data_IF_209270732876
#
_entry.id   IF_209270732876
#
_cell.length_a   1.000
_cell.length_b   1.000
_cell.length_c   1.000
_cell.angle_alpha   90.00
_cell.angle_beta   90.00
_cell.angle_gamma   90.00
#
_symmetry.space_group_name_H-M   'P 1'
#
loop_
_entity.id
_entity.type
_entity.pdbx_description
1 polymer ?
#
# COMPACT_ATOMS: atom_id res chain seq x y z
N UNK A 1 -10.50 4.11 16.69
CA UNK A 1 -9.17 3.09 15.44
C UNK A 1 -9.51 3.57 14.05
N UNK A 2 -8.04 3.53 14.13
CA UNK A 2 -8.08 3.63 12.07
C UNK A 2 -8.17 2.26 11.21
N UNK A 3 -8.91 2.48 10.33
CA UNK A 3 -9.03 1.07 9.76
C UNK A 3 -8.50 1.48 8.43
N UNK A 4 -7.35 0.39 8.39
CA UNK A 4 -6.23 0.37 7.62
C UNK A 4 -6.57 -1.09 6.26
N UNK A 5 -6.73 -0.72 5.25
CA UNK A 5 -7.05 -2.32 4.17
C UNK A 5 -5.57 -1.88 3.59
N UNK A 6 -5.14 -3.44 3.08
CA UNK A 6 -4.01 -3.75 2.09
C UNK A 6 -4.76 -4.74 1.24
N UNK A 7 -4.49 -4.33 -0.23
CA UNK A 7 -5.06 -5.27 -0.91
C UNK A 7 -3.57 -5.98 -1.22
N UNK A 8 -4.61 -7.70 -1.63
CA UNK A 8 -3.92 -8.47 -2.14
C UNK A 8 -4.26 -9.27 -3.51
N UNK A 9 -3.32 -9.11 -4.78
CA UNK A 9 -3.25 -9.63 -5.77
C UNK A 9 -2.31 -10.51 -6.21
N UNK A 10 -2.78 -12.07 -6.34
CA UNK A 10 -2.03 -12.93 -7.15
C UNK A 10 -0.86 -12.48 -7.73
N UNK A 11 0.40 -12.38 -7.46
CA UNK A 11 1.74 -11.90 -7.69
C UNK A 11 1.81 -10.64 -6.99
N UNK A 12 1.51 -9.95 -5.78
CA UNK A 12 2.08 -9.34 -4.55
C UNK A 12 3.22 -9.74 -4.32
N UNK A 13 4.48 -8.66 -4.13
CA UNK A 13 5.60 -8.84 -3.50
C UNK A 13 5.78 -8.76 -2.19
N UNK A 14 5.93 -10.22 -1.93
CA UNK A 14 6.07 -10.68 -0.56
C UNK A 14 6.68 -9.73 0.38
N UNK A 15 7.40 -9.21 0.48
CA UNK A 15 8.41 -8.97 1.34
C UNK A 15 7.67 -7.13 1.74
N UNK A 16 7.09 -7.02 0.75
CA UNK A 16 6.63 -5.71 0.81
C UNK A 16 4.94 -5.65 1.60
N UNK A 17 4.47 -6.46 1.42
CA UNK A 17 2.80 -7.06 1.91
C UNK A 17 3.08 -7.33 3.66
N UNK A 18 4.07 -8.60 3.26
CA UNK A 18 3.89 -8.84 4.87
C UNK A 18 5.12 -8.13 5.73
N UNK A 19 6.11 -7.25 5.30
CA UNK A 19 6.43 -6.08 5.85
C UNK A 19 5.75 -5.00 6.67
N UNK A 20 4.98 -4.83 5.59
CA UNK A 20 4.04 -3.37 5.85
C UNK A 20 2.49 -4.36 7.07
N UNK A 21 1.96 -5.54 6.99
CA UNK A 21 1.29 -6.25 7.88
C UNK A 21 2.06 -6.20 9.20
N UNK A 22 2.97 -6.87 9.25
CA UNK A 22 3.83 -7.24 10.57
C UNK A 22 3.86 -6.19 11.64
N UNK A 23 4.43 -4.91 10.93
CA UNK A 23 4.78 -3.75 11.27
C UNK A 23 4.13 -3.33 11.57
N UNK A 24 2.80 -3.18 10.75
CA UNK A 24 1.08 -2.19 11.64
C UNK A 24 0.53 -3.43 12.35
N UNK A 25 0.65 -4.54 12.22
CA UNK A 25 0.36 -5.46 13.74
C UNK A 25 1.00 -4.86 15.20
N UNK A 26 2.30 -5.24 15.14
CA UNK A 26 3.37 -4.54 16.30
C UNK A 26 3.11 -3.33 16.58
N UNK A 27 2.38 -2.57 15.43
CA UNK A 27 2.09 -0.62 16.28
C UNK A 27 0.49 -0.91 16.86
N UNK A 28 0.29 -2.57 16.82
CA UNK A 28 -1.36 -2.19 17.57
C UNK A 28 -2.19 -1.76 16.31
N UNK A 29 -2.36 -1.51 15.13
CA UNK A 29 -2.55 -1.19 14.55
C UNK A 29 -3.91 -2.24 13.40
N UNK A 30 -5.18 -1.38 13.58
CA UNK A 30 -5.57 -2.89 13.14
C UNK A 30 -5.91 -2.78 11.25
N UNK A 31 -4.74 -3.63 10.98
CA UNK A 31 -4.65 -3.67 9.44
C UNK A 31 -5.57 -5.40 9.11
N UNK A 32 -6.17 -4.69 8.16
CA UNK A 32 -7.29 -6.20 7.36
C UNK A 32 -6.51 -6.32 6.13
N UNK A 33 -5.97 -7.35 5.86
CA UNK A 33 -5.80 -7.93 4.23
C UNK A 33 -6.49 -8.28 3.51
N UNK A 34 -6.80 -7.72 2.49
CA UNK A 34 -8.04 -7.94 1.48
C UNK A 34 -7.68 -8.56 0.30
N UNK A 35 -8.07 -9.84 -0.18
CA UNK A 35 -7.74 -10.42 -1.28
C UNK A 35 -8.96 -9.64 -2.52
N UNK A 36 -8.28 -9.32 -3.76
CA UNK A 36 -9.31 -8.88 -4.73
C UNK A 36 -9.99 -10.28 -5.15
N UNK A 37 -9.85 -11.01 -4.69
CA UNK A 37 -10.32 -12.42 -5.54
C UNK A 37 -11.62 -12.83 -4.87
N UNK A 38 -12.10 -13.32 -5.19
CA UNK A 38 -13.21 -14.50 -4.31
C UNK A 38 -12.51 -15.39 -3.35
N UNK A 39 -11.31 -15.65 -3.66
CA UNK A 39 -10.12 -16.65 -2.85
C UNK A 39 -9.59 -15.71 -1.64
N UNK A 40 -9.75 -16.47 -1.08
CA UNK A 40 -8.99 -16.03 0.61
C UNK A 40 -7.09 -16.30 0.49
N UNK A 41 -6.86 -17.68 -0.51
CA UNK A 41 -5.83 -17.66 -0.21
C UNK A 41 -4.86 -16.87 -1.95
N UNK A 42 -4.07 -16.31 -1.55
CA UNK A 42 -3.44 -15.30 -2.55
C UNK A 42 -2.11 -15.69 -2.76
N UNK A 43 -1.37 -16.03 -3.95
CA UNK A 43 -0.17 -16.12 -4.20
C UNK A 43 1.17 -15.26 -4.91
N UNK A 44 1.62 -15.06 -3.91
CA UNK A 44 2.88 -13.48 -4.07
C UNK A 44 3.65 -14.14 -5.46
N UNK A 45 4.72 -13.37 -5.62
CA UNK A 45 5.50 -13.08 -7.20
C UNK A 45 6.40 -14.53 -7.02
N UNK A 46 6.59 -14.76 -5.80
CA UNK A 46 7.74 -15.66 -5.50
C UNK A 46 7.47 -17.33 -4.62
N UNK A 47 5.78 -17.43 -5.42
CA UNK A 47 4.97 -18.60 -5.06
C UNK A 47 4.67 -19.28 -3.70
N UNK A 48 4.43 -17.86 -2.22
CA UNK A 48 4.32 -18.00 -1.77
C UNK A 48 2.83 -17.74 -1.25
N UNK A 49 2.08 -18.23 -0.66
CA UNK A 49 0.93 -18.34 -0.65
C UNK A 49 0.51 -17.67 0.80
N UNK A 50 -0.29 -16.72 0.51
CA UNK A 50 -0.93 -16.32 2.10
C UNK A 50 -2.09 -16.22 1.85
N UNK A 51 -2.71 -16.53 3.65
CA UNK A 51 -4.33 -16.42 3.27
C UNK A 51 -4.54 -14.94 3.78
N UNK A 52 -5.54 -14.45 3.23
CA UNK A 52 -5.93 -13.16 3.41
C UNK A 52 -7.09 -13.12 4.58
N UNK A 53 -7.46 -11.68 5.24
CA UNK A 53 -8.16 -11.85 6.60
C UNK A 53 -9.61 -11.96 5.92
N UNK A 54 -9.92 -11.75 4.85
CA UNK A 54 -11.10 -11.17 3.58
C UNK A 54 -11.13 -11.79 2.82
N UNK A 55 -12.51 -11.62 2.02
CA UNK A 55 -12.03 -11.16 0.29
C UNK A 55 -13.10 -10.06 0.00
N UNK A 56 -12.63 -9.51 -0.94
CA UNK A 56 -13.27 -8.21 -1.59
C UNK A 56 -15.08 -7.46 -1.57
N UNK A 57 -15.66 -9.12 -1.57
CA UNK A 57 -16.90 -8.76 -1.58
C UNK A 57 -17.22 -9.40 0.27
N UNK A 58 -16.49 -9.56 1.16
CA UNK A 58 -16.82 -9.28 2.64
C UNK A 58 -16.47 -7.64 3.15
N UNK A 59 -15.87 -7.02 2.01
CA UNK A 59 -15.18 -5.98 2.73
C UNK A 59 -16.35 -4.70 2.97
N UNK A 60 -16.34 -3.79 4.04
CA UNK A 60 -17.10 -2.51 4.21
C UNK A 60 -16.13 -1.53 3.72
N UNK A 61 -16.36 -0.79 2.60
CA UNK A 61 -15.14 0.11 2.63
C UNK A 61 -15.80 1.74 3.06
N UNK A 62 -16.83 1.85 3.31
CA UNK A 62 -17.28 2.92 4.06
C UNK A 62 -16.43 3.84 4.56
N UNK A 63 -15.74 2.72 5.70
CA UNK A 63 -14.91 3.65 7.10
C UNK A 63 -13.58 3.58 7.14
N UNK A 64 -13.12 3.19 5.29
CA UNK A 64 -11.46 3.39 5.27
C UNK A 64 -10.51 4.69 6.03
N UNK A 65 -9.97 4.62 6.77
CA UNK A 65 -8.65 5.44 6.76
C UNK A 65 -7.54 5.63 6.10
N UNK A 66 -7.36 4.38 5.65
CA UNK A 66 -5.78 4.15 5.00
C UNK A 66 -6.09 2.27 3.47
N UNK A 67 -5.86 2.91 2.88
CA UNK A 67 -5.75 1.97 1.30
C UNK A 67 -4.45 1.73 1.14
N UNK A 68 -3.89 0.63 1.41
CA UNK A 68 -2.49 0.52 1.08
C UNK A 68 -2.46 -0.73 -0.25
N UNK A 69 -1.55 -0.24 -0.97
CA UNK A 69 -1.58 -1.43 -2.89
C UNK A 69 0.16 -1.50 -2.24
N UNK A 70 0.72 -3.00 -1.87
CA UNK A 70 2.33 -3.83 -2.30
C UNK A 70 2.11 -3.54 -3.81
N UNK A 71 3.39 -3.82 -4.36
CA UNK A 71 3.75 -4.09 -5.57
C UNK A 71 4.23 -5.52 -5.76
N UNK A 72 4.75 -5.87 -6.58
CA UNK A 72 4.81 -6.67 -7.39
C UNK A 72 4.09 -7.23 -8.81
N UNK A 73 4.77 -7.87 -9.56
CA UNK A 73 4.33 -8.30 -10.81
C UNK A 73 3.67 -9.80 -11.26
N UNK A 74 2.72 -9.87 -11.69
CA UNK A 74 1.90 -9.31 -12.00
C UNK A 74 0.66 -8.41 -11.10
N UNK A 75 0.73 -8.76 -9.74
CA UNK A 75 0.24 -8.24 -8.51
C UNK A 75 -0.68 -6.86 -9.10
N UNK A 76 0.40 -5.65 -9.10
CA UNK A 76 0.00 -4.73 -9.16
C UNK A 76 -0.84 -4.07 -10.61
N UNK A 77 -0.44 -5.23 -11.25
CA UNK A 77 -1.62 -5.00 -12.87
C UNK A 77 -2.57 -5.34 -12.37
N UNK A 78 -3.21 -6.82 -11.80
CA UNK A 78 -4.13 -7.29 -11.29
C UNK A 78 -4.77 -5.75 -10.54
N UNK A 79 -4.08 -5.57 -9.37
CA UNK A 79 -5.05 -3.79 -8.50
C UNK A 79 -5.30 -3.09 -9.52
N UNK A 80 -4.26 -2.85 -10.36
CA UNK A 80 -5.07 -1.86 -11.58
C UNK A 80 -5.94 -1.93 -12.22
N UNK A 81 -6.29 -3.29 -13.08
CA UNK A 81 -7.29 -3.83 -13.70
C UNK A 81 -8.65 -4.33 -13.09
N UNK A 82 -8.97 -3.77 -11.25
CA UNK A 82 -9.67 -4.22 -10.15
C UNK A 82 -10.65 -2.97 -10.50
N UNK A 83 -11.35 -2.89 -11.30
CA UNK A 83 -12.70 -1.50 -11.32
C UNK A 83 -13.04 -1.07 -10.13
N UNK A 84 -13.66 -1.84 -9.26
CA UNK A 84 -13.85 -1.39 -7.68
C UNK A 84 -13.13 -0.75 -6.65
N UNK A 85 -11.86 -1.68 -7.35
CA UNK A 85 -10.84 -0.94 -6.69
C UNK A 85 -10.38 0.34 -6.54
N UNK A 86 -10.05 0.66 -8.02
CA UNK A 86 -9.69 2.15 -8.83
C UNK A 86 -10.58 2.73 -8.50
N UNK A 87 -12.19 2.28 -8.49
CA UNK A 87 -13.12 3.32 -7.89
C UNK A 87 -13.31 3.96 -6.17
N UNK A 88 -12.68 2.72 -5.64
CA UNK A 88 -12.49 3.35 -3.97
C UNK A 88 -11.72 4.20 -3.92
N UNK A 89 -10.34 3.67 -4.79
CA UNK A 89 -8.89 4.75 -4.31
C UNK A 89 -9.53 6.44 -4.79
N UNK A 90 -10.27 6.77 -6.09
CA UNK A 90 -10.88 7.78 -6.51
C UNK A 90 -11.37 8.52 -5.29
N UNK A 91 -12.09 7.76 -4.78
CA UNK A 91 -13.15 7.94 -3.36
C UNK A 91 -12.53 8.58 -2.31
N UNK A 92 -11.67 7.55 -1.82
CA UNK A 92 -10.33 7.65 -0.77
C UNK A 92 -10.21 9.41 -0.88
N UNK A 93 -9.64 9.40 -2.18
CA UNK A 93 -8.98 10.51 -2.44
C UNK A 93 -9.70 11.84 -2.76
N UNK A 94 -10.50 11.62 -3.37
CA UNK A 94 -11.76 12.91 -3.26
C UNK A 94 -12.11 13.55 -1.60
N UNK A 95 -11.92 12.48 -0.88
CA UNK A 95 -12.49 12.43 0.83
C UNK A 95 -11.17 13.19 1.44
N UNK A 96 -9.82 13.24 0.70
CA UNK A 96 -8.79 13.50 1.03
C UNK A 96 -8.21 12.76 2.48
N UNK A 97 -8.35 11.27 1.90
CA UNK A 97 -8.41 10.62 3.00
C UNK A 97 -6.91 9.30 2.23
N UNK A 98 -5.99 8.98 3.67
CA UNK A 98 -5.19 8.23 3.12
C UNK A 98 -5.12 7.28 2.43
N UNK A 99 -4.02 7.04 1.11
CA UNK A 99 -3.30 6.24 0.44
C UNK A 99 -1.77 5.76 0.45
N UNK A 100 -1.62 4.65 0.28
CA UNK A 100 -0.21 4.42 0.46
C UNK A 100 -0.08 3.25 -0.95
N UNK A 101 1.19 3.45 -1.44
CA UNK A 101 1.70 2.70 -2.28
C UNK A 101 2.83 2.40 -2.81
N UNK A 102 3.58 1.15 -3.26
CA UNK A 102 5.05 1.16 -2.98
C UNK A 102 5.42 -0.21 -4.37
N UNK A 103 6.36 0.46 -4.51
CA UNK A 103 7.39 -0.57 -5.81
C UNK A 103 5.95 -0.19 -7.06
N UNK A 104 5.64 -1.11 -7.72
CA UNK A 104 5.05 -1.02 -9.16
C UNK A 104 3.81 -0.48 -8.73
N UNK A 105 3.62 -0.61 -7.56
CA UNK A 105 1.84 -0.17 -7.04
C UNK A 105 1.52 1.38 -7.52
N UNK A 106 2.31 2.54 -6.99
CA UNK A 106 2.42 3.93 -7.37
C UNK A 106 1.78 4.27 -8.86
N UNK A 107 2.23 2.96 -9.98
CA UNK A 107 1.92 3.24 -11.04
C UNK A 107 0.10 3.03 -11.56
N UNK A 108 -0.24 2.65 -10.28
CA UNK A 108 -2.02 2.19 -10.60
C UNK A 108 -2.68 3.59 -9.62
N UNK A 109 -2.24 4.15 -8.84
CA UNK A 109 -2.56 5.46 -8.55
C UNK A 109 -2.40 6.81 -9.68
N UNK A 110 -1.22 6.69 -10.25
CA UNK A 110 -0.40 7.43 -11.59
C UNK A 110 -1.67 6.96 -12.66
N UNK A 111 -1.98 6.15 -13.36
CA UNK A 111 -3.09 5.72 -14.16
C UNK A 111 -4.46 6.01 -13.76
N UNK A 112 -4.67 5.88 -12.30
CA UNK A 112 -6.01 6.63 -12.06
C UNK A 112 -6.12 8.22 -11.89
N UNK A 113 -5.42 8.67 -12.31
CA UNK A 113 -5.20 10.28 -12.46
C UNK A 113 -5.10 10.98 -10.92
N UNK A 114 -4.44 10.11 -9.86
CA UNK A 114 -4.57 10.68 -8.47
C UNK A 114 -3.09 11.22 -8.16
N UNK A 115 -2.25 11.09 -9.03
CA UNK A 115 -0.68 11.67 -8.69
C UNK A 115 -0.64 13.13 -9.11
N UNK A 116 -1.22 13.92 -9.84
CA UNK A 116 -1.63 14.73 -10.80
C UNK A 116 -0.81 16.31 -9.81
N UNK A 117 0.03 16.80 -9.63
CA UNK A 117 0.53 18.06 -9.03
C UNK A 117 0.84 17.46 -7.49
N UNK A 118 0.85 15.98 -7.49
CA UNK A 118 1.46 15.08 -6.01
C UNK A 118 3.24 15.16 -6.51
N UNK A 119 4.20 15.13 -5.61
CA UNK A 119 5.60 14.14 -5.35
C UNK A 119 5.15 12.75 -5.17
N UNK A 120 6.22 12.02 -5.78
CA UNK A 120 5.61 10.58 -5.45
C UNK A 120 7.50 9.76 -6.02
N UNK A 121 7.82 8.03 -5.25
CA UNK A 121 8.31 7.67 -5.90
C UNK A 121 7.53 6.30 -6.25
N UNK A 122 8.74 5.62 -7.26
CA UNK A 122 8.07 3.97 -7.35
C UNK A 122 9.28 3.27 -7.81
N UNK A 123 9.50 2.42 -8.13
CA UNK A 123 10.02 0.86 -8.24
C UNK A 123 10.51 1.46 -9.82
N UNK A 124 12.11 1.44 -9.91
CA UNK A 124 12.63 2.17 -11.40
C UNK A 124 12.18 1.40 -12.65
N UNK A 125 11.83 2.10 -13.50
CA UNK A 125 11.12 1.76 -14.90
C UNK A 125 10.03 2.01 -14.53
N UNK A 126 8.98 2.57 -13.22
CA UNK A 126 7.31 2.84 -13.58
C UNK A 126 7.35 4.08 -13.40
N UNK A 127 8.15 5.24 -13.72
CA UNK A 127 8.18 6.77 -13.57
C UNK A 127 6.90 7.20 -14.52
N UNK A 128 7.29 6.75 -15.68
CA UNK A 128 6.64 7.00 -16.78
C UNK A 128 5.25 6.65 -16.62
N UNK A 129 4.39 6.26 -15.33
CA UNK A 129 2.99 5.67 -15.35
C UNK A 129 2.52 6.40 -14.42
N UNK A 130 3.85 7.20 -13.62
CA UNK A 130 3.18 8.38 -12.68
C UNK A 130 2.43 9.58 -13.22
N UNK A 131 1.87 9.23 -13.98
CA UNK A 131 0.79 10.57 -14.55
C UNK A 131 0.78 11.71 -14.10
N UNK A 132 1.42 13.06 -14.31
CA UNK A 132 1.34 14.11 -13.04
C UNK A 132 2.32 14.74 -11.83
N UNK A 133 3.03 13.66 -11.77
CA UNK A 133 3.50 13.51 -10.47
C UNK A 133 5.04 14.48 -10.63
N UNK A 134 6.01 14.99 -9.92
CA UNK A 134 7.40 15.19 -9.61
C UNK A 134 7.84 13.83 -8.73
N UNK A 135 8.48 13.09 -9.96
CA UNK A 135 9.66 11.56 -9.31
C UNK A 135 10.30 12.16 -8.24
N UNK A 136 10.91 12.11 -7.22
CA UNK A 136 11.52 11.96 -5.90
C UNK A 136 12.60 11.26 -6.01
N UNK A 137 12.30 9.84 -6.95
CA UNK A 137 13.24 8.80 -6.19
C UNK A 137 14.08 8.17 -5.12
N UNK A 138 13.44 9.21 -4.33
CA UNK A 138 13.12 8.63 -2.87
C UNK A 138 13.00 7.12 -2.44
N UNK A 139 13.57 6.67 -0.81
CA UNK A 139 13.03 5.35 -0.80
C UNK A 139 11.49 5.37 -0.38
N UNK A 140 11.24 6.61 0.29
CA UNK A 140 9.61 6.61 0.82
C UNK A 140 9.45 8.79 0.84
N UNK A 141 8.28 8.47 -0.05
CA UNK A 141 7.69 10.39 -0.35
C UNK A 141 6.11 10.55 0.23
N UNK A 142 6.28 11.15 0.90
CA UNK A 142 4.72 11.85 1.06
C UNK A 142 4.57 13.09 0.92
N UNK A 143 3.41 12.82 0.14
CA UNK A 143 2.77 14.41 -0.10
C UNK A 143 1.60 14.59 -0.19
N UNK A 144 0.89 15.25 1.10
CA UNK A 144 -0.19 15.39 1.40
C UNK A 144 -1.02 14.14 2.18
N UNK A 145 -1.87 13.32 1.94
CA UNK A 145 -2.45 12.25 2.10
C UNK A 145 -2.20 10.54 0.89
N UNK A 146 -0.70 11.27 0.60
CA UNK A 146 -0.81 9.98 -0.25
C UNK A 146 0.92 9.69 -0.08
N UNK A 147 1.21 8.16 0.77
CA UNK A 147 2.43 7.80 0.41
C UNK A 147 3.06 6.84 -0.22
N UNK A 148 4.14 6.92 -0.92
CA UNK A 148 4.94 5.64 -1.81
C UNK A 148 6.25 5.87 -1.23
N UNK A 149 6.58 4.25 -1.84
CA UNK A 149 7.71 3.64 -1.46
C UNK A 149 8.51 3.40 -2.63
N UNK A 150 9.78 2.95 -2.71
CA UNK A 150 10.32 2.70 -4.11
C UNK A 150 10.36 1.25 -4.38
N UNK A 151 10.26 0.58 -3.60
CA UNK A 151 10.59 -1.07 -3.70
C UNK A 151 10.90 -1.86 -2.25
N UNK A 152 10.87 -3.15 -2.69
CA UNK A 152 11.07 -4.26 -0.91
C UNK A 152 12.30 -3.63 -0.06
N UNK A 153 13.52 -3.44 -0.25
CA UNK A 153 14.27 -2.65 0.13
C UNK A 153 14.14 -1.31 0.87
N UNK A 154 12.85 -0.18 0.77
CA UNK A 154 12.72 0.19 1.32
C UNK A 154 10.91 0.27 1.94
N UNK A 155 10.41 -1.32 2.21
CA UNK A 155 9.11 -2.01 3.12
C UNK A 155 9.43 -1.13 4.26
N UNK A 156 10.66 -1.42 5.13
CA UNK A 156 10.62 -1.28 6.47
C UNK A 156 10.18 0.19 6.88
N UNK A 157 11.04 1.00 5.78
CA UNK A 157 10.99 2.34 5.93
C UNK A 157 9.60 3.01 5.71
N UNK A 158 9.07 2.65 4.74
CA UNK A 158 7.49 2.68 4.08
C UNK A 158 6.45 2.52 5.21
N UNK A 159 6.64 1.46 5.96
CA UNK A 159 5.83 0.73 6.69
C UNK A 159 6.10 1.93 8.16
N UNK A 160 7.11 2.39 8.70
CA UNK A 160 7.66 3.21 9.95
C UNK A 160 7.08 4.60 9.12
N UNK A 161 7.23 5.11 8.06
CA UNK A 161 6.55 6.61 7.76
C UNK A 161 4.89 6.50 7.83
N UNK A 162 4.07 5.19 7.69
CA UNK A 162 2.69 5.01 7.59
C UNK A 162 2.71 4.88 9.29
N UNK A 163 3.14 4.27 9.96
CA UNK A 163 2.41 4.33 12.00
C UNK A 163 3.20 5.36 12.19
N UNK A 164 4.26 5.90 11.58
CA UNK A 164 3.82 7.56 12.54
C UNK A 164 3.13 8.56 11.80
N UNK A 165 2.80 8.17 10.96
CA UNK A 165 1.49 9.23 10.76
C UNK A 165 0.24 8.76 11.26
N UNK A 166 -0.11 7.65 11.83
CA UNK A 166 -1.48 6.94 12.12
C UNK A 166 -1.02 7.08 13.63
N UNK A 167 0.30 6.63 14.59
CA UNK A 167 0.36 6.24 15.91
C UNK A 167 1.60 7.04 16.09
N UNK A 168 1.92 8.25 15.61
CA UNK A 168 3.40 9.21 15.82
C UNK A 168 4.45 8.94 15.78
N UNK A 169 5.47 8.96 16.13
CA UNK A 169 6.86 9.24 16.12
C UNK A 169 7.07 7.97 16.82
N UNK A 170 6.44 8.15 18.50
CA UNK A 170 6.92 7.21 19.68
C UNK A 170 6.49 6.20 19.18
N UNK A 171 5.37 5.26 18.78
CA UNK A 171 5.35 4.11 18.39
C UNK A 171 5.58 3.71 17.23
N UNK A 172 5.94 4.26 16.06
CA UNK A 172 6.95 3.93 14.97
C UNK A 172 8.44 3.50 15.73
N UNK A 173 9.05 4.42 16.12
CA UNK A 173 10.69 4.30 17.32
C UNK A 173 10.47 2.99 18.27
N UNK A 174 9.48 2.24 19.09
CA UNK A 174 8.95 1.41 19.47
C UNK A 174 9.41 0.16 18.69
N UNK A 175 7.82 0.12 17.69
CA UNK A 175 8.54 -0.71 16.49
C UNK A 175 9.67 -1.24 16.08
N UNK A 176 10.25 -0.23 15.76
CA UNK A 176 11.35 -0.54 14.85
C UNK A 176 12.82 -0.69 15.71
N UNK A 177 12.34 -0.12 16.89
CA UNK A 177 13.64 -0.89 18.08
C UNK A 177 13.43 -1.89 18.45
N UNK A 178 12.00 -2.80 18.87
CA UNK A 178 11.79 -4.07 18.83
C UNK A 178 12.40 -4.96 18.25
N UNK A 179 12.27 -4.35 16.63
CA UNK A 179 13.07 -5.49 15.15
C UNK A 179 14.17 -5.20 15.11
N UNK A 180 14.86 -4.57 15.99
CA UNK A 180 16.46 -4.28 16.09
C UNK A 180 16.69 -3.04 15.10
N UNK A 181 16.37 -2.49 14.80
CA UNK A 181 16.36 -1.37 13.22
C UNK A 181 17.10 0.20 14.14
#
# INVERSE_FOLDING_TARGET
>A
MKTVYLFLATGFEEIEALTIVDMLRRAEIDITTVSISRNLQVEGAHGITVTADCTWVELSTEDADWLILPGGMPGTKHLGECKPLVSLLQRQAAANKNIAAICAAPSVLGQAGLLNGYKATCYPGFEQFLTGATVTGDNVTIDRNITTGKGPGAAISFATAIITQIAGEEKAREVTSGMLL
#
